data_IF_106868830880
#
_entry.id   IF_106868830880
#
_cell.length_a   1.000
_cell.length_b   1.000
_cell.length_c   1.000
_cell.angle_alpha   90.00
_cell.angle_beta   90.00
_cell.angle_gamma   90.00
#
_symmetry.space_group_name_H-M   'P 1'
#
loop_
_entity.id
_entity.type
_entity.pdbx_description
1 polymer ?
#
# COMPACT_ATOMS: atom_id res chain seq x y z
N UNK A 1 -15.50 -0.34 -10.14
CA UNK A 1 -15.33 0.54 -11.56
C UNK A 1 -17.28 1.05 -11.66
N UNK A 2 -17.73 0.24 -11.82
CA UNK A 2 -19.40 0.44 -11.88
C UNK A 2 -19.83 1.26 -10.80
N UNK A 3 -19.96 0.91 -9.78
CA UNK A 3 -20.15 1.53 -8.29
C UNK A 3 -20.00 3.18 -9.19
N UNK A 4 -18.72 4.26 -9.26
CA UNK A 4 -18.57 5.17 -9.75
C UNK A 4 -18.83 5.42 -10.69
N UNK A 5 -18.66 4.83 -11.82
CA UNK A 5 -19.55 4.95 -13.20
C UNK A 5 -21.27 4.99 -13.14
N UNK A 6 -22.15 4.71 -12.22
CA UNK A 6 -23.52 4.61 -11.57
C UNK A 6 -23.33 6.06 -11.06
N UNK A 7 -22.11 6.95 -10.44
CA UNK A 7 -22.76 8.63 -9.87
C UNK A 7 -23.19 9.24 -10.61
N UNK A 8 -24.09 10.45 -9.84
CA UNK A 8 -24.62 11.22 -11.00
C UNK A 8 -22.99 12.58 -11.21
N UNK A 9 -23.38 12.87 -13.13
CA UNK A 9 -21.98 13.86 -12.97
C UNK A 9 -21.67 14.89 -12.03
N UNK A 10 -22.79 15.60 -11.59
CA UNK A 10 -22.55 16.81 -10.90
C UNK A 10 -22.08 16.57 -9.77
N UNK A 11 -21.68 15.15 -9.05
CA UNK A 11 -21.27 14.49 -7.72
C UNK A 11 -19.98 14.52 -8.20
N UNK A 12 -19.32 14.11 -9.30
CA UNK A 12 -17.81 13.89 -9.68
C UNK A 12 -16.95 15.23 -10.01
N UNK A 13 -15.64 15.43 -8.93
CA UNK A 13 -15.15 16.58 -8.74
C UNK A 13 -13.72 16.34 -9.39
N UNK A 14 -13.32 15.00 -9.49
CA UNK A 14 -12.39 14.60 -10.01
C UNK A 14 -12.38 13.09 -11.09
N UNK A 15 -11.69 13.14 -11.81
CA UNK A 15 -11.45 12.05 -12.70
C UNK A 15 -11.04 10.42 -11.63
N UNK A 16 -11.37 9.56 -11.83
CA UNK A 16 -10.77 8.49 -10.65
C UNK A 16 -10.09 7.46 -12.20
N UNK A 17 -8.70 6.83 -11.95
CA UNK A 17 -8.35 6.76 -12.96
C UNK A 17 -8.19 4.61 -12.10
N UNK A 18 -8.05 4.14 -12.86
CA UNK A 18 -7.89 2.87 -12.18
C UNK A 18 -6.35 2.27 -13.36
N UNK A 19 -5.49 1.45 -12.43
CA UNK A 19 -4.29 1.14 -13.07
C UNK A 19 -4.24 -0.09 -12.18
N UNK A 20 -4.15 -1.01 -13.62
CA UNK A 20 -3.56 -2.44 -13.12
C UNK A 20 -1.97 -2.99 -13.28
N UNK A 21 -1.21 -2.84 -12.31
CA UNK A 21 0.37 -2.72 -12.84
C UNK A 21 0.53 -4.21 -13.05
N UNK A 22 2.07 -4.50 -13.52
CA UNK A 22 2.24 -5.66 -13.99
C UNK A 22 3.87 -5.64 -13.12
N UNK A 23 4.14 -7.19 -13.03
CA UNK A 23 5.49 -7.35 -12.81
C UNK A 23 5.65 -7.23 -11.29
N UNK A 24 4.70 -7.47 -10.57
CA UNK A 24 4.74 -6.97 -8.91
C UNK A 24 5.42 -7.73 -8.57
N UNK A 25 5.46 -9.00 -8.51
CA UNK A 25 6.96 -9.95 -8.01
C UNK A 25 8.25 -9.81 -8.90
N UNK A 26 8.55 -8.78 -10.04
CA UNK A 26 9.27 -9.09 -10.79
C UNK A 26 10.25 -7.63 -10.11
N UNK A 27 11.53 -8.37 -9.73
CA UNK A 27 12.77 -7.15 -8.99
C UNK A 27 12.93 -6.16 -9.69
N UNK A 28 13.44 -6.59 -11.12
CA UNK A 28 14.42 -5.52 -12.18
C UNK A 28 12.45 -4.57 -13.44
N UNK A 29 11.34 -5.83 -13.11
CA UNK A 29 10.51 -4.98 -13.76
C UNK A 29 9.13 -4.62 -13.03
N UNK A 30 9.50 -4.43 -11.58
CA UNK A 30 8.21 -3.48 -10.99
C UNK A 30 7.87 -2.87 -11.98
N UNK A 31 6.38 -2.61 -12.34
CA UNK A 31 5.50 -1.62 -12.69
C UNK A 31 5.18 -0.87 -11.68
N UNK A 32 5.03 -0.87 -10.58
CA UNK A 32 4.47 0.03 -9.98
C UNK A 32 5.27 1.13 -9.27
N UNK A 33 6.75 0.87 -9.53
CA UNK A 33 7.86 1.55 -9.17
C UNK A 33 7.81 2.32 -9.84
N UNK A 34 7.62 1.84 -11.62
CA UNK A 34 7.71 2.83 -13.06
C UNK A 34 6.32 3.98 -12.91
N UNK A 35 5.27 3.44 -12.67
CA UNK A 35 4.44 4.33 -12.68
C UNK A 35 4.13 5.42 -11.70
N UNK A 36 4.82 5.04 -10.17
CA UNK A 36 4.93 6.21 -9.50
C UNK A 36 5.97 7.17 -10.00
N UNK A 37 6.95 7.12 -10.21
CA UNK A 37 7.94 8.17 -11.17
C UNK A 37 7.21 9.05 -12.56
N UNK A 38 6.12 8.23 -12.86
CA UNK A 38 5.92 8.55 -13.57
C UNK A 38 4.33 9.86 -13.30
N UNK A 39 3.48 9.36 -12.12
CA UNK A 39 2.79 9.79 -11.35
C UNK A 39 3.47 11.21 -10.54
N UNK A 40 4.81 10.99 -10.39
CA UNK A 40 5.77 12.10 -9.55
C UNK A 40 5.74 13.30 -10.42
N UNK A 41 5.95 12.93 -11.73
CA UNK A 41 6.02 13.80 -12.83
C UNK A 41 4.90 14.54 -13.09
N UNK A 42 3.69 13.83 -13.26
CA UNK A 42 2.36 14.67 -13.42
C UNK A 42 1.92 14.98 -12.22
N UNK A 43 2.55 15.07 -10.68
CA UNK A 43 2.04 15.67 -9.69
C UNK A 43 2.32 17.15 -9.81
N UNK A 44 3.33 17.27 -10.33
CA UNK A 44 3.98 19.02 -10.69
C UNK A 44 2.61 19.56 -11.41
N UNK A 45 2.30 19.11 -12.77
CA UNK A 45 1.42 19.73 -13.77
C UNK A 45 0.20 19.61 -13.09
N UNK A 46 0.07 19.02 -11.35
CA UNK A 46 -1.35 19.21 -10.80
C UNK A 46 -2.88 18.12 -11.00
N UNK A 47 -2.02 17.09 -11.64
CA UNK A 47 -3.06 15.86 -12.00
C UNK A 47 -3.35 15.07 -10.89
N UNK A 48 -2.33 14.95 -10.29
CA UNK A 48 -2.10 13.78 -8.99
C UNK A 48 -2.51 14.04 -7.88
N UNK A 49 -4.00 13.59 -7.38
CA UNK A 49 -4.67 14.17 -5.67
C UNK A 49 -4.24 13.15 -4.63
N UNK A 50 -4.01 12.01 -5.16
CA UNK A 50 -4.05 10.71 -3.85
C UNK A 50 -3.93 9.47 -5.53
N UNK A 51 -2.84 8.61 -4.52
CA UNK A 51 -2.74 6.95 -4.91
C UNK A 51 -3.41 6.25 -3.77
N UNK A 52 -3.82 5.33 -4.02
CA UNK A 52 -5.25 4.35 -3.59
C UNK A 52 -4.34 2.63 -4.39
N UNK A 53 -3.25 2.47 -3.76
CA UNK A 53 -2.81 1.19 -4.06
C UNK A 53 -3.90 0.26 -2.98
N UNK A 54 -3.85 -0.98 -3.47
CA UNK A 54 -4.64 -1.95 -3.00
C UNK A 54 -3.93 -3.25 -2.91
N UNK A 55 -3.87 -4.16 -2.75
CA UNK A 55 -3.06 -5.72 -2.38
C UNK A 55 -3.87 -6.88 -1.16
N UNK A 56 -4.13 -7.99 -1.82
CA UNK A 56 -4.24 -8.96 -1.69
C UNK A 56 -5.42 -8.67 -0.32
N UNK A 57 -6.41 -8.20 -0.92
CA UNK A 57 -7.99 -8.50 -0.49
C UNK A 57 -9.11 -9.73 -0.63
N UNK A 58 -9.45 -9.77 0.30
CA UNK A 58 -10.14 -11.18 0.72
C UNK A 58 -9.90 -12.23 1.41
N UNK A 59 -8.31 -12.15 1.82
CA UNK A 59 -7.79 -13.04 2.42
C UNK A 59 -7.97 -13.76 3.43
N UNK A 60 -8.30 -15.37 3.56
CA UNK A 60 -8.48 -15.95 4.86
C UNK A 60 -6.99 -16.26 5.83
N UNK A 61 -6.91 -15.90 6.32
CA UNK A 61 -5.98 -16.56 8.16
C UNK A 61 -5.94 -17.97 8.09
N UNK A 62 -4.53 -18.22 7.70
CA UNK A 62 -4.20 -19.33 7.24
C UNK A 62 -2.69 -19.38 8.79
N UNK A 63 -3.00 -20.34 9.48
CA UNK A 63 -1.83 -20.55 10.31
C UNK A 63 -1.02 -21.65 10.36
N UNK A 64 0.33 -22.05 10.55
CA UNK A 64 1.03 -23.35 10.75
C UNK A 64 0.55 -23.96 12.27
N UNK A 65 -0.25 -25.10 12.02
CA UNK A 65 -0.47 -25.67 13.45
C UNK A 65 0.84 -26.93 13.64
N UNK A 66 1.03 -28.04 14.76
CA UNK A 66 1.52 -28.91 14.83
C UNK A 66 0.74 -30.32 13.78
N UNK A 67 1.53 -30.64 13.50
CA UNK A 67 1.02 -31.66 12.91
C UNK A 67 0.01 -32.77 13.68
N UNK A 68 -0.57 -34.44 13.58
CA UNK A 68 -0.98 -35.14 14.49
C UNK A 68 -0.10 -35.28 15.48
N UNK A 69 -0.36 -36.18 16.22
CA UNK A 69 0.88 -36.63 17.66
C UNK A 69 1.60 -37.34 17.08
N UNK A 70 3.01 -37.44 17.47
CA UNK A 70 3.80 -38.13 16.58
C UNK A 70 4.70 -38.09 15.32
N UNK A 71 3.96 -37.14 14.53
CA UNK A 71 4.59 -36.64 13.36
C UNK A 71 5.22 -35.18 13.53
N UNK A 72 6.30 -35.02 13.14
CA UNK A 72 7.62 -33.94 13.01
C UNK A 72 6.80 -32.84 12.05
N UNK A 73 6.84 -31.80 12.13
CA UNK A 73 6.84 -30.73 11.37
C UNK A 73 5.44 -30.09 12.22
N UNK A 74 4.65 -28.73 11.19
CA UNK A 74 3.73 -28.22 11.15
C UNK A 74 2.82 -28.10 9.66
N UNK A 75 1.54 -28.10 9.41
CA UNK A 75 0.87 -28.08 8.13
C UNK A 75 -0.01 -26.61 9.07
N UNK A 76 -0.37 -26.06 7.41
CA UNK A 76 -0.90 -25.02 7.42
C UNK A 76 -2.46 -25.26 7.18
N UNK A 77 -3.35 -24.42 8.23
CA UNK A 77 -4.86 -24.29 8.14
C UNK A 77 -5.79 -23.10 8.44
N UNK A 78 -6.41 -22.95 7.97
CA UNK A 78 -7.37 -22.02 8.17
C UNK A 78 -7.69 -21.79 9.52
N UNK A 79 -7.66 -20.59 10.04
CA UNK A 79 -8.14 -20.26 11.57
C UNK A 79 -9.82 -19.93 11.73
N UNK A 80 -10.22 -20.16 10.87
CA UNK A 80 -11.58 -18.82 10.35
C UNK A 80 -11.92 -17.73 10.61
N UNK A 81 -10.99 -16.73 10.79
CA UNK A 81 -10.52 -15.72 10.72
C UNK A 81 -10.00 -14.90 9.44
N UNK A 82 -10.42 -13.81 9.26
CA UNK A 82 -9.94 -12.70 8.25
C UNK A 82 -8.37 -12.66 8.51
N UNK A 83 -7.55 -12.57 7.55
CA UNK A 83 -6.06 -12.54 7.63
C UNK A 83 -6.05 -10.77 7.92
N UNK A 84 -4.83 -10.38 8.78
CA UNK A 84 -4.85 -9.34 9.41
C UNK A 84 -4.31 -8.07 7.96
N UNK A 85 -5.21 -6.81 7.92
CA UNK A 85 -5.14 -5.53 7.23
C UNK A 85 -4.04 -4.99 7.53
N UNK A 86 -3.17 -4.44 6.92
CA UNK A 86 -2.34 -3.05 7.19
C UNK A 86 -2.93 -2.15 6.67
N UNK A 87 -3.58 -0.62 7.20
CA UNK A 87 -3.60 0.18 6.35
C UNK A 87 -2.89 1.21 6.13
N UNK A 88 -1.72 1.77 5.59
CA UNK A 88 -0.74 2.68 5.61
C UNK A 88 -1.64 4.13 5.22
N UNK A 89 -1.84 5.03 5.86
CA UNK A 89 -1.64 6.99 5.56
C UNK A 89 -0.62 7.15 5.48
N UNK A 90 -0.59 8.22 4.43
CA UNK A 90 0.60 9.21 4.70
C UNK A 90 -0.07 10.21 5.14
N UNK A 91 0.76 11.17 5.50
CA UNK A 91 0.52 12.29 6.93
C UNK A 91 -0.20 13.26 5.91
N UNK A 92 -1.07 13.11 5.76
CA UNK A 92 -2.49 13.86 5.24
C UNK A 92 -3.94 13.51 6.27
N UNK A 93 -4.01 14.69 7.10
CA UNK A 93 -5.34 14.56 8.05
C UNK A 93 -6.15 13.89 7.59
N UNK A 94 -7.07 14.95 6.67
CA UNK A 94 -8.24 14.39 5.75
C UNK A 94 -8.68 12.90 5.28
N UNK A 95 -7.22 12.34 4.70
CA UNK A 95 -7.07 11.24 4.74
C UNK A 95 -7.23 10.06 5.72
N UNK A 96 -6.77 10.33 6.53
CA UNK A 96 -6.22 9.54 7.25
C UNK A 96 -7.83 9.42 8.14
N UNK A 97 -8.69 10.65 8.21
CA UNK A 97 -10.50 10.53 9.06
C UNK A 97 -10.50 10.15 8.08
N UNK A 98 -10.74 9.93 6.88
CA UNK A 98 -11.66 9.20 6.02
C UNK A 98 -10.86 7.63 5.63
N UNK A 99 -10.12 7.50 5.94
CA UNK A 99 -9.97 6.04 6.38
C UNK A 99 -10.20 5.40 7.34
N UNK A 100 -10.21 6.08 8.71
CA UNK A 100 -10.93 5.56 9.75
C UNK A 100 -12.17 5.30 10.15
N UNK A 101 -13.11 6.58 9.11
CA UNK A 101 -14.09 6.48 9.03
C UNK A 101 -15.22 5.36 8.26
N UNK A 102 -14.33 4.70 6.90
CA UNK A 102 -14.66 3.60 6.45
C UNK A 102 -13.92 2.47 6.80
N UNK A 103 -13.04 2.48 7.76
CA UNK A 103 -13.02 0.92 8.47
C UNK A 103 -13.85 0.95 9.29
N UNK A 104 -14.35 1.71 10.02
CA UNK A 104 -15.59 1.98 11.07
C UNK A 104 -16.89 1.84 10.93
N UNK A 105 -17.54 2.25 9.49
CA UNK A 105 -18.55 2.24 8.66
C UNK A 105 -18.75 1.02 8.17
N UNK A 106 -17.54 0.30 7.34
CA UNK A 106 -17.61 -1.34 6.82
C UNK A 106 -17.46 -1.91 8.16
N UNK A 107 -17.20 -2.03 9.33
CA UNK A 107 -16.94 -3.01 10.22
C UNK A 107 -15.90 -3.88 9.70
N UNK A 108 -14.64 -3.48 9.60
CA UNK A 108 -13.33 -4.02 9.37
C UNK A 108 -13.11 -4.78 10.20
N UNK A 109 -12.73 -5.98 10.29
CA UNK A 109 -12.17 -6.50 11.71
C UNK A 109 -10.79 -6.59 11.18
N UNK A 110 -9.65 -6.79 12.03
CA UNK A 110 -8.29 -7.01 12.06
C UNK A 110 -7.60 -6.00 11.24
N UNK A 111 -7.77 -4.62 11.57
CA UNK A 111 -6.60 -3.69 10.20
C UNK A 111 -6.44 -2.82 11.57
N UNK A 112 -4.96 -2.95 11.31
CA UNK A 112 -3.90 -1.45 11.49
C UNK A 112 -4.07 -0.58 10.86
N UNK A 113 -4.28 0.35 11.43
CA UNK A 113 -4.54 1.82 10.66
C UNK A 113 -2.91 2.38 11.41
N UNK A 114 -1.89 2.73 10.42
CA UNK A 114 -0.64 2.77 10.63
C UNK A 114 0.01 4.30 9.90
N UNK A 115 0.90 4.87 9.96
CA UNK A 115 1.58 5.98 9.18
C UNK A 115 3.24 5.59 8.58
N UNK A 116 2.83 4.36 8.57
CA UNK A 116 3.81 3.26 7.98
C UNK A 116 4.35 2.21 8.90
N UNK A 117 5.60 1.26 8.44
CA UNK A 117 6.09 0.24 9.08
C UNK A 117 7.43 -0.10 9.37
N UNK A 118 8.08 0.82 8.70
CA UNK A 118 9.62 0.77 9.35
C UNK A 118 9.61 1.56 10.54
N UNK A 119 10.98 1.63 10.77
CA UNK A 119 11.54 2.57 12.09
C UNK A 119 11.21 4.22 11.28
N UNK A 120 10.97 5.00 12.11
CA UNK A 120 11.06 6.15 11.60
C UNK A 120 12.23 7.05 11.54
N UNK A 121 12.46 7.16 10.27
CA UNK A 121 13.82 8.33 10.55
C UNK A 121 13.75 9.83 9.89
N UNK A 122 13.88 10.41 10.78
CA UNK A 122 13.92 12.13 10.75
C UNK A 122 15.01 12.89 10.05
N UNK A 123 16.00 12.20 9.89
CA UNK A 123 17.18 12.30 8.79
C UNK A 123 16.53 12.17 7.21
N UNK A 124 15.44 12.09 6.96
CA UNK A 124 15.27 11.62 5.54
C UNK A 124 13.64 11.78 5.19
N UNK A 125 13.20 12.07 3.96
CA UNK A 125 11.78 11.96 3.45
C UNK A 125 11.35 10.77 2.88
N UNK A 126 9.93 9.93 2.47
CA UNK A 126 9.16 10.01 3.97
C UNK A 126 10.24 9.44 5.13
N UNK A 127 9.35 10.07 6.74
CA UNK A 127 9.93 9.28 7.84
C UNK A 127 9.43 8.29 7.79
N UNK A 128 8.90 7.32 7.54
CA UNK A 128 8.32 5.94 7.31
C UNK A 128 8.49 5.92 5.99
N UNK A 129 9.49 4.59 5.43
CA UNK A 129 9.56 4.44 4.10
C UNK A 129 8.98 3.16 3.30
N UNK A 130 7.88 2.32 4.32
CA UNK A 130 7.68 0.99 4.14
C UNK A 130 5.65 1.42 4.60
N UNK A 131 4.94 0.77 3.95
CA UNK A 131 3.86 1.19 3.54
C UNK A 131 3.48 -0.40 3.46
N UNK A 132 4.28 -1.33 3.22
CA UNK A 132 3.81 -2.66 3.60
C UNK A 132 3.46 -3.55 2.35
N UNK A 133 3.63 -2.89 0.95
CA UNK A 133 3.43 -3.25 0.03
C UNK A 133 4.07 -2.51 -0.93
N UNK A 134 2.47 -2.37 -2.54
CA UNK A 134 3.20 -1.47 -3.70
C UNK A 134 2.87 0.00 -3.20
N UNK A 135 2.04 0.05 -1.99
CA UNK A 135 1.81 1.68 -1.82
C UNK A 135 3.48 2.13 -1.33
N UNK A 136 3.99 1.35 -1.01
CA UNK A 136 5.21 2.28 -0.31
C UNK A 136 6.41 2.89 -1.68
N UNK A 137 6.09 2.27 -2.51
CA UNK A 137 6.78 2.93 -4.40
C UNK A 137 5.95 4.62 -4.49
N UNK A 138 4.93 4.51 -4.04
CA UNK A 138 3.86 6.03 -4.33
C UNK A 138 4.48 6.67 -3.09
N UNK A 139 4.73 6.57 -2.47
CA UNK A 139 4.81 7.01 -0.84
C UNK A 139 6.64 7.54 -0.68
N UNK A 140 7.47 6.83 -1.39
CA UNK A 140 9.05 7.45 -1.44
C UNK A 140 8.75 8.45 -2.53
N UNK A 141 8.08 8.44 -3.69
CA UNK A 141 8.40 9.68 -4.12
C UNK A 141 7.64 10.38 -3.63
N UNK A 142 7.11 10.53 -2.76
CA UNK A 142 6.57 11.68 -1.60
C UNK A 142 4.86 12.20 -2.59
N UNK A 143 4.03 10.97 -3.21
CA UNK A 143 2.99 11.49 -3.45
C UNK A 143 2.07 11.14 -2.63
N UNK A 144 1.24 11.76 -2.60
CA UNK A 144 -0.42 11.67 -1.19
C UNK A 144 -0.79 9.89 -1.80
N UNK A 145 -0.63 9.06 -0.70
CA UNK A 145 -0.37 8.06 -0.60
C UNK A 145 -1.16 7.23 0.25
N UNK A 146 -2.06 6.52 0.38
CA UNK A 146 -2.97 5.78 1.26
C UNK A 146 -2.84 3.97 0.66
N UNK A 147 -2.71 3.13 1.43
CA UNK A 147 -2.05 1.77 1.46
C UNK A 147 -3.18 0.89 2.01
N UNK A 148 -3.63 0.11 1.15
CA UNK A 148 -4.39 -1.13 2.27
C UNK A 148 -3.74 -3.04 1.74
N UNK A 149 -3.23 -3.40 2.16
CA UNK A 149 -2.74 -4.72 2.35
C UNK A 149 -3.42 -5.56 3.28
N UNK A 150 -3.84 -7.39 3.12
CA UNK A 150 -3.66 -7.72 4.04
C UNK A 150 -2.55 -8.62 3.75
N UNK A 151 -2.15 -9.00 5.36
CA UNK A 151 -0.70 -10.25 5.33
C UNK A 151 -0.48 -10.87 6.73
N UNK A 152 0.19 -11.60 6.57
CA UNK A 152 1.35 -12.34 6.17
C UNK A 152 1.44 -12.50 4.81
N UNK A 153 0.62 -12.62 4.10
CA UNK A 153 0.72 -13.01 2.56
C UNK A 153 -0.12 -14.47 1.71
N UNK A 154 -0.70 -14.95 3.52
CA UNK A 154 -1.12 -16.44 3.17
C UNK A 154 -1.61 -17.08 1.92
N UNK A 155 -1.91 -16.18 0.95
CA UNK A 155 -2.84 -16.30 -0.77
C UNK A 155 -1.85 -16.79 -1.35
N UNK A 156 -0.42 -16.31 -1.13
CA UNK A 156 0.56 -17.12 -1.79
C UNK A 156 0.86 -18.84 -2.15
N UNK A 157 -0.16 -19.34 -0.79
CA UNK A 157 0.01 -20.97 -1.13
C UNK A 157 -1.18 -21.37 -2.16
N UNK A 158 -0.70 -21.90 -2.93
CA UNK A 158 -1.41 -22.40 -4.40
C UNK A 158 -2.18 -23.29 -3.80
N UNK A 159 -2.08 -24.14 -2.54
CA UNK A 159 -2.60 -25.62 -2.71
C UNK A 159 -4.37 -24.73 -1.99
N UNK A 160 -4.40 -23.70 -0.93
CA UNK A 160 -5.97 -23.10 -0.58
C UNK A 160 -6.47 -22.74 -1.71
N UNK A 161 -5.57 -22.22 -2.75
CA UNK A 161 -6.42 -21.85 -4.09
C UNK A 161 -7.59 -21.20 -3.89
N UNK A 162 -8.65 -20.79 -4.23
CA UNK A 162 -9.89 -19.97 -4.33
C UNK A 162 -10.34 -19.99 -2.60
N UNK A 163 -10.16 -20.82 -2.16
CA UNK A 163 -11.17 -21.14 -0.69
C UNK A 163 -10.46 -19.99 0.38
N UNK A 164 -9.07 -19.86 0.06
CA UNK A 164 -8.20 -18.47 0.99
C UNK A 164 -8.66 -17.66 0.83
N UNK A 165 -10.22 -17.31 -0.13
CA UNK A 165 -10.48 -15.97 -0.32
C UNK A 165 -12.19 -15.91 0.01
N UNK A 166 -12.42 -15.15 1.07
CA UNK A 166 -13.68 -14.86 1.69
C UNK A 166 -13.95 -13.53 0.92
N UNK A 167 -15.34 -13.92 0.16
CA UNK A 167 -15.69 -12.98 -0.42
C UNK A 167 -16.49 -12.03 0.01
N UNK A 168 -17.06 -11.83 1.01
CA UNK A 168 -17.86 -11.04 1.73
C UNK A 168 -16.50 -9.51 1.83
N UNK A 169 -15.48 -10.71 3.04
CA UNK A 169 -14.76 -9.59 3.07
C UNK A 169 -14.06 -8.60 2.18
N UNK A 170 -13.61 -9.48 1.15
CA UNK A 170 -13.53 -8.80 -0.46
C UNK A 170 -14.24 -7.51 -0.51
N UNK A 171 -15.25 -7.92 -0.71
CA UNK A 171 -16.55 -6.77 -0.70
C UNK A 171 -16.00 -5.62 0.09
N UNK A 172 -16.53 -6.06 1.50
CA UNK A 172 -16.24 -4.93 2.32
C UNK A 172 -15.02 -3.90 2.22
N UNK A 173 -14.10 -4.54 1.94
CA UNK A 173 -12.21 -4.16 1.78
C UNK A 173 -12.26 -3.50 0.55
N UNK A 174 -13.00 -3.74 -0.37
CA UNK A 174 -12.99 -2.81 -1.82
C UNK A 174 -14.37 -1.55 -2.07
N UNK A 175 -15.47 -1.77 -0.91
CA UNK A 175 -16.46 -1.04 -0.19
C UNK A 175 -15.36 0.11 0.48
N UNK A 176 -14.36 0.25 1.53
CA UNK A 176 -14.05 0.89 2.21
C UNK A 176 -13.02 1.68 1.49
N UNK A 177 -12.16 0.97 1.10
CA UNK A 177 -11.39 2.01 -0.03
C UNK A 177 -12.08 3.04 -1.15
N UNK A 178 -13.37 2.52 -1.52
CA UNK A 178 -14.22 3.39 -2.64
C UNK A 178 -14.92 4.49 -2.19
N UNK A 179 -14.92 4.04 -0.14
CA UNK A 179 -15.73 4.82 0.46
C UNK A 179 -14.73 6.11 0.65
N UNK A 180 -13.41 6.04 0.79
CA UNK A 180 -12.27 7.56 1.04
C UNK A 180 -12.75 8.37 -0.49
N UNK A 181 -12.90 7.67 -1.35
CA UNK A 181 -13.26 9.27 -2.96
C UNK A 181 -14.02 10.13 -2.45
N UNK A 182 -15.30 9.83 -2.00
CA UNK A 182 -16.47 10.68 -2.06
C UNK A 182 -16.37 11.47 -0.41
N UNK A 183 -15.50 10.88 0.03
CA UNK A 183 -15.27 11.16 1.47
C UNK A 183 -13.96 12.72 1.26
N UNK A 184 -13.19 12.53 0.19
CA UNK A 184 -12.33 13.82 0.42
C UNK A 184 -12.08 14.69 -1.20
N UNK A 185 -13.72 13.97 -2.50
CA UNK A 185 -13.56 14.69 -3.45
C UNK A 185 -14.01 16.08 -3.35
N UNK A 186 -14.70 16.56 -2.83
CA UNK A 186 -14.66 18.05 -2.14
C UNK A 186 -13.18 18.77 -2.20
N UNK A 187 -12.43 18.46 -1.41
CA UNK A 187 -11.36 19.24 -0.25
C UNK A 187 -9.93 19.64 -1.63
N UNK A 188 -9.84 20.61 -1.26
CA UNK A 188 -8.39 21.31 -2.34
C UNK A 188 -7.52 20.28 -2.45
N UNK A 189 -7.00 19.80 -3.55
CA UNK A 189 -5.75 19.20 -3.82
C UNK A 189 -4.59 19.34 -2.45
N UNK A 190 -4.68 20.58 -2.02
CA UNK A 190 -3.14 20.54 -1.41
C UNK A 190 -3.53 20.17 0.14
N UNK A 191 -4.68 20.17 0.53
CA UNK A 191 -5.82 19.73 1.94
C UNK A 191 -5.69 18.15 1.68
N UNK A 192 -5.93 17.44 0.57
CA UNK A 192 -5.39 16.08 0.39
C UNK A 192 -3.95 15.57 0.21
N UNK A 193 -3.43 16.64 0.09
CA UNK A 193 -1.47 16.27 0.54
C UNK A 193 -1.01 16.42 1.44
N UNK A 194 -1.67 17.32 2.48
CA UNK A 194 -1.29 17.62 3.51
C UNK A 194 0.43 17.92 3.66
N UNK A 195 0.92 16.97 4.53
CA UNK A 195 2.53 17.21 5.11
C UNK A 195 3.41 16.71 3.83
N UNK A 196 2.77 15.89 2.66
CA UNK A 196 3.36 15.80 1.53
C UNK A 196 4.15 16.60 1.18
N UNK A 197 3.51 18.08 1.22
CA UNK A 197 3.82 19.24 0.53
C UNK A 197 5.31 19.91 1.39
N UNK A 198 4.92 19.52 2.62
CA UNK A 198 6.68 19.55 3.21
C UNK A 198 7.76 18.85 2.70
N UNK A 199 7.77 17.35 2.71
CA UNK A 199 8.47 16.48 2.16
C UNK A 199 9.06 16.81 0.92
N UNK A 200 8.17 17.08 -0.05
CA UNK A 200 8.90 17.57 -1.56
C UNK A 200 9.35 19.20 -1.05
N UNK A 201 8.99 20.14 -0.73
CA UNK A 201 9.69 21.03 -0.22
C UNK A 201 11.11 20.60 0.86
N UNK A 202 11.23 19.74 0.84
CA UNK A 202 12.78 19.17 1.86
C UNK A 202 13.33 18.53 1.07
N UNK A 203 12.85 17.16 0.18
CA UNK A 203 13.41 16.72 -1.16
C UNK A 203 13.95 17.98 -1.89
N UNK A 204 13.26 19.05 -2.69
CA UNK A 204 13.85 20.07 -3.28
C UNK A 204 15.20 20.61 -2.58
N UNK A 205 14.77 20.71 -1.50
CA UNK A 205 16.46 21.57 -0.48
C UNK A 205 17.15 20.64 0.00
N UNK A 206 17.23 19.32 -1.16
CA UNK A 206 18.25 18.47 -0.71
C UNK A 206 18.06 17.47 0.26
N UNK A 207 16.96 17.26 0.98
CA UNK A 207 17.06 16.24 2.16
C UNK A 207 17.09 14.80 1.55
N UNK A 208 17.22 13.82 2.07
CA UNK A 208 17.93 12.93 1.60
C UNK A 208 16.11 12.06 1.55
N UNK A 209 15.95 11.31 0.24
CA UNK A 209 14.98 10.52 -0.07
C UNK A 209 14.86 8.91 0.14
N UNK A 210 14.03 8.30 0.39
CA UNK A 210 14.32 6.97 0.33
C UNK A 210 14.19 6.22 -0.86
N UNK A 211 15.28 5.39 -1.59
CA UNK A 211 15.41 4.93 -2.92
C UNK A 211 15.05 3.40 -2.84
N UNK A 212 14.41 3.52 -3.95
CA UNK A 212 13.73 2.07 -4.63
C UNK A 212 14.99 1.99 -5.40
N UNK A 213 16.06 0.53 -5.69
CA UNK A 213 17.03 1.02 -7.09
C UNK A 213 16.04 -0.07 -7.78
N UNK A 214 16.33 0.19 -9.18
CA UNK A 214 16.07 -0.80 -9.98
C UNK A 214 17.21 -1.88 -10.32
N UNK A 215 17.34 -2.96 -9.26
CA UNK A 215 18.70 -3.76 -9.52
C UNK A 215 18.26 -4.57 -11.46
N UNK A 216 19.61 -4.36 -11.79
CA UNK A 216 19.99 -4.77 -12.99
C UNK A 216 19.43 -6.57 -13.16
N UNK A 217 18.81 -6.13 -14.73
CA UNK A 217 18.17 -7.85 -14.91
C UNK A 217 19.66 -8.52 -15.06
N UNK A 218 21.01 -7.88 -15.50
CA UNK A 218 22.30 -8.66 -15.57
C UNK A 218 22.99 -8.31 -14.28
N UNK A 219 23.39 -9.54 -13.77
CA UNK A 219 24.49 -9.63 -12.71
C UNK A 219 26.02 -9.01 -13.09
N UNK A 220 25.93 -7.53 -12.64
CA UNK A 220 27.25 -7.04 -13.21
C UNK A 220 28.04 -7.65 -12.26
N UNK A 221 29.43 -7.66 -12.35
CA UNK A 221 30.65 -7.94 -11.08
C UNK A 221 31.19 -7.07 -10.50
N UNK A 222 30.29 -6.07 -10.72
CA UNK A 222 30.53 -4.96 -9.42
C UNK A 222 29.26 -4.60 -8.69
N UNK A 223 29.57 -5.50 -7.77
CA UNK A 223 28.27 -4.75 -6.51
C UNK A 223 28.65 -3.33 -6.22
N UNK A 224 27.34 -2.39 -6.12
CA UNK A 224 27.24 -1.58 -4.98
C UNK A 224 27.71 -1.89 -4.32
N UNK A 225 28.75 -1.20 -3.03
CA UNK A 225 29.03 -1.09 -1.98
C UNK A 225 28.18 -0.83 -0.91
N UNK A 226 26.86 -1.67 -0.95
CA UNK A 226 25.90 -1.75 -0.17
C UNK A 226 26.98 -1.48 1.50
N UNK A 227 27.20 -0.28 2.73
CA UNK A 227 27.81 -0.36 3.59
C UNK A 227 27.35 -1.61 4.40
N UNK A 228 28.58 -2.18 5.21
CA UNK A 228 28.95 -2.73 6.05
C UNK A 228 27.74 -2.73 6.98
N UNK A 229 26.95 -3.15 7.10
CA UNK A 229 25.98 -3.22 8.77
C UNK A 229 26.46 -4.76 9.06
N UNK A 230 27.44 -4.80 9.73
CA UNK A 230 27.77 -5.67 10.81
C UNK A 230 26.62 -6.08 11.72
N UNK A 231 25.97 -7.84 11.42
CA UNK A 231 25.32 -8.38 11.95
C UNK A 231 26.36 -8.58 13.33
N UNK A 232 26.11 -8.48 14.44
CA UNK A 232 26.73 -9.58 15.10
C UNK A 232 25.17 -10.25 15.89
N UNK A 233 25.62 -11.55 16.42
CA UNK A 233 24.97 -12.64 16.12
C UNK A 233 23.79 -12.55 17.43
#
# INVERSE_FOLDING_TARGET
>A
MEYFANRPLKDRRRTLEFCFNTGHLHISKEGSLRHAHELDRLYESGEVALVIPMEHLGSREIEAIPRSPGMPGRELHFTGRGEMMLWCVGPSPPVVRAVCDAVKRRKLDRVLVARGLSKPNRSQVPTFTSFGGIGTYYHNVLLPTTSLISGPWSLWAPYFGKDAVDIDRLRRQALALGDIYPAIDHLPRESIAGHYLQYRRLREKGSPTAQFAYPSEIATEEMPTYGRNTVIY
#
